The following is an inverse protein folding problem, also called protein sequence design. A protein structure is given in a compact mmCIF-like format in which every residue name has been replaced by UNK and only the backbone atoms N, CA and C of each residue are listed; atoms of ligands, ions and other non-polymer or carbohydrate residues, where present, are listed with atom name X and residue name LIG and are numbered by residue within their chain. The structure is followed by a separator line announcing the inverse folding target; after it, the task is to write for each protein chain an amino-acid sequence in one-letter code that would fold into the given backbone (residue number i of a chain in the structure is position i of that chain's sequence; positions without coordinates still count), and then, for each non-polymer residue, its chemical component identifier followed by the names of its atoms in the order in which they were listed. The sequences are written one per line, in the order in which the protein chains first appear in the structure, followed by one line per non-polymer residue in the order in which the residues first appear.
data_IF_130416401138
#
_entry.id   IF_130416401138
#
_cell.length_a   1.000
_cell.length_b   1.000
_cell.length_c   1.000
_cell.angle_alpha   90.00
_cell.angle_beta   90.00
_cell.angle_gamma   90.00
#
_symmetry.space_group_name_H-M   'P 1'
#
loop_
_entity.id
_entity.type
_entity.pdbx_description
1 polymer ?
#
# COMPACT_ATOMS: atom_id res chain seq x y z
N UNK A 1 -12.61 -10.36 -24.02
CA UNK A 1 -12.14 -9.67 -22.59
C UNK A 1 -12.09 -10.66 -21.74
N UNK A 2 -10.89 -11.33 -20.76
CA UNK A 2 -10.49 -12.07 -19.64
C UNK A 2 -10.06 -10.91 -18.70
N UNK A 3 -11.44 -10.86 -18.03
CA UNK A 3 -10.81 -9.98 -16.59
C UNK A 3 -11.68 -10.80 -15.32
N UNK A 4 -10.04 -10.52 -14.53
CA UNK A 4 -9.92 -11.05 -13.15
C UNK A 4 -10.13 -10.05 -11.90
N UNK A 5 -11.83 -10.02 -11.15
CA UNK A 5 -11.63 -8.76 -10.78
C UNK A 5 -11.35 -8.51 -9.16
N UNK A 6 -11.70 -8.03 -7.61
CA UNK A 6 -11.58 -8.32 -6.23
C UNK A 6 -12.78 -9.25 -6.08
N UNK A 7 -12.24 -10.38 -5.49
CA UNK A 7 -12.67 -11.46 -4.88
C UNK A 7 -12.24 -13.01 -5.03
N UNK A 8 -10.74 -12.71 -5.57
CA UNK A 8 -9.92 -13.80 -5.30
C UNK A 8 -9.12 -13.70 -3.89
N UNK A 9 -10.15 -14.33 -2.76
CA UNK A 9 -9.35 -14.19 -1.76
C UNK A 9 -8.17 -15.09 -1.71
N UNK A 10 -7.28 -14.71 -1.97
CA UNK A 10 -5.89 -15.50 -1.88
C UNK A 10 -5.61 -15.47 -0.61
N UNK A 11 -6.85 -16.09 0.60
CA UNK A 11 -5.98 -16.53 1.77
C UNK A 11 -4.98 -17.36 2.07
N UNK A 12 -3.96 -17.55 2.52
CA UNK A 12 -2.31 -17.74 3.05
C UNK A 12 -2.89 -19.30 2.95
N UNK A 13 -2.23 -19.80 2.14
CA UNK A 13 -2.19 -21.21 1.66
C UNK A 13 -1.06 -22.17 1.91
N UNK A 14 -1.25 -22.69 3.63
CA UNK A 14 -0.50 -23.48 3.58
C UNK A 14 0.24 -24.60 2.22
N UNK A 15 1.16 -24.82 2.19
CA UNK A 15 1.46 -25.99 0.99
C UNK A 15 0.80 -27.43 1.19
N UNK A 16 -0.69 -27.94 1.27
CA UNK A 16 -1.44 -28.80 0.93
C UNK A 16 -1.96 -29.39 -0.09
N UNK A 17 -1.83 -30.63 -0.20
CA UNK A 17 -1.76 -31.44 -1.97
C UNK A 17 -2.67 -30.99 -3.01
N UNK A 18 -3.93 -30.43 -2.62
CA UNK A 18 -5.17 -30.65 -3.36
C UNK A 18 -5.79 -29.07 -3.30
N UNK A 19 -6.23 -28.11 -2.77
CA UNK A 19 -6.87 -27.05 -2.53
C UNK A 19 -6.28 -25.64 -2.95
N UNK A 20 -6.44 -25.28 -4.43
CA UNK A 20 -6.61 -23.38 -4.32
C UNK A 20 -5.49 -22.57 -4.13
N UNK A 21 -4.38 -22.86 -4.05
CA UNK A 21 -3.24 -21.83 -4.23
C UNK A 21 -3.01 -21.16 -5.51
N UNK A 22 -2.55 -19.47 -5.69
CA UNK A 22 -2.65 -19.21 -7.13
C UNK A 22 -1.56 -19.85 -8.15
N UNK A 23 -1.04 -20.92 -7.63
CA UNK A 23 -0.52 -21.87 -8.83
C UNK A 23 -1.55 -22.37 -10.05
N UNK A 24 -2.58 -22.69 -8.77
CA UNK A 24 -3.85 -23.87 -9.43
C UNK A 24 -4.60 -22.70 -10.46
N UNK A 25 -4.93 -21.51 -9.92
CA UNK A 25 -5.68 -20.33 -11.07
C UNK A 25 -4.66 -20.22 -12.28
N UNK A 26 -3.48 -20.21 -11.88
CA UNK A 26 -2.74 -19.73 -13.10
C UNK A 26 -2.22 -20.73 -13.88
N UNK A 27 -2.46 -22.23 -13.40
CA UNK A 27 -2.46 -23.41 -14.37
C UNK A 27 -3.55 -23.88 -14.90
N UNK A 28 -4.89 -23.29 -14.52
CA UNK A 28 -5.89 -23.26 -14.90
C UNK A 28 -6.10 -22.14 -15.77
N UNK A 29 -5.58 -21.27 -15.89
CA UNK A 29 -5.79 -19.79 -16.79
C UNK A 29 -5.15 -20.48 -18.06
N UNK A 30 -3.99 -21.20 -17.44
CA UNK A 30 -2.70 -21.87 -19.26
C UNK A 30 -3.82 -22.62 -19.82
N UNK A 31 -4.08 -23.40 -19.05
CA UNK A 31 -4.42 -24.72 -19.94
C UNK A 31 -5.91 -24.19 -20.54
N UNK A 32 -6.99 -23.27 -20.02
CA UNK A 32 -7.74 -22.72 -21.18
C UNK A 32 -7.40 -22.01 -21.93
N UNK A 33 -6.26 -21.62 -22.33
CA UNK A 33 -5.45 -20.61 -23.46
C UNK A 33 -5.78 -19.34 -22.95
N UNK A 34 -6.25 -18.34 -21.85
CA UNK A 34 -6.58 -17.51 -21.59
C UNK A 34 -5.90 -16.19 -21.69
N UNK A 35 -6.20 -15.28 -21.54
CA UNK A 35 -5.20 -14.01 -22.82
C UNK A 35 -6.16 -12.47 -21.44
N UNK A 36 -5.62 -12.90 -20.31
CA UNK A 36 -5.50 -11.86 -20.09
C UNK A 36 -5.35 -10.54 -20.02
N UNK A 37 -6.22 -9.34 -19.71
CA UNK A 37 -5.63 -7.91 -20.30
C UNK A 37 -5.91 -6.74 -19.76
N UNK A 38 -6.59 -7.73 -18.18
CA UNK A 38 -6.23 -6.75 -16.91
C UNK A 38 -6.24 -7.80 -15.85
N UNK A 39 -5.27 -7.74 -14.53
CA UNK A 39 -5.48 -8.64 -13.54
C UNK A 39 -5.84 -7.46 -12.32
N UNK A 40 -6.55 -7.24 -11.46
CA UNK A 40 -6.76 -6.55 -10.71
C UNK A 40 -6.98 -7.69 -9.67
N UNK A 41 -5.52 -7.49 -8.45
CA UNK A 41 -5.45 -8.14 -7.33
C UNK A 41 -5.83 -7.33 -5.89
N UNK A 42 -6.09 -5.89 -6.17
CA UNK A 42 -6.17 -5.32 -4.89
C UNK A 42 -6.60 -5.56 -3.41
N UNK A 43 -6.50 -5.34 -2.52
CA UNK A 43 -7.22 -5.81 -1.17
C UNK A 43 -6.75 -7.07 -0.73
N UNK A 44 -6.02 -7.60 -1.36
CA UNK A 44 -6.09 -9.20 -0.78
C UNK A 44 -5.00 -9.72 -0.43
N UNK A 45 -4.49 -8.57 0.62
CA UNK A 45 -3.31 -8.81 1.27
C UNK A 45 -2.21 -10.34 1.11
N UNK A 46 -1.87 -10.14 0.01
CA UNK A 46 -0.99 -11.09 -0.53
C UNK A 46 0.37 -11.42 -0.30
N UNK A 47 0.71 -10.63 0.50
CA UNK A 47 1.84 -10.41 1.27
C UNK A 47 3.24 -10.53 0.58
N UNK A 48 4.59 -10.46 1.41
CA UNK A 48 5.78 -10.94 0.37
C UNK A 48 5.52 -12.62 -0.34
N UNK A 49 5.32 -13.45 0.77
CA UNK A 49 4.93 -14.62 0.37
C UNK A 49 4.15 -15.39 -0.71
N UNK A 50 2.82 -15.06 -0.60
CA UNK A 50 2.23 -14.87 -1.33
C UNK A 50 2.42 -14.65 -3.08
N UNK A 51 3.14 -13.83 -3.10
CA UNK A 51 3.81 -13.43 -4.82
C UNK A 51 4.40 -14.84 -5.11
N UNK A 52 4.99 -15.73 -4.60
CA UNK A 52 6.29 -16.59 -5.04
C UNK A 52 4.54 -17.56 -5.51
N UNK A 53 3.14 -17.30 -4.63
CA UNK A 53 2.11 -18.25 -5.64
C UNK A 53 1.71 -17.63 -6.99
N UNK A 54 2.30 -16.62 -6.93
CA UNK A 54 1.60 -15.58 -8.29
C UNK A 54 2.93 -15.72 -9.22
N UNK A 55 4.35 -16.30 -9.03
CA UNK A 55 5.14 -16.35 -9.95
C UNK A 55 4.53 -17.21 -11.25
N UNK A 56 4.26 -18.21 -11.13
CA UNK A 56 3.53 -19.38 -12.09
C UNK A 56 2.75 -18.68 -13.11
N UNK A 57 1.71 -17.67 -12.34
CA UNK A 57 0.57 -16.70 -13.26
C UNK A 57 1.50 -15.56 -14.35
N UNK A 58 1.74 -14.93 -13.02
CA UNK A 58 2.81 -13.98 -13.99
C UNK A 58 3.85 -13.63 -14.71
N UNK A 59 4.56 -15.49 -14.51
CA UNK A 59 5.41 -15.24 -15.86
C UNK A 59 4.87 -15.98 -17.08
N UNK A 60 3.45 -16.28 -17.27
CA UNK A 60 2.99 -17.40 -18.11
C UNK A 60 2.96 -16.67 -19.24
N UNK A 61 2.32 -16.87 -20.45
CA UNK A 61 1.60 -16.45 -21.92
C UNK A 61 0.44 -15.99 -21.24
N UNK A 62 0.01 -16.17 -20.86
CA UNK A 62 -1.62 -15.62 -19.86
C UNK A 62 -1.56 -14.34 -19.86
N UNK A 63 -0.63 -13.82 -19.54
CA UNK A 63 -0.03 -12.27 -19.24
C UNK A 63 0.76 -11.71 -20.19
N UNK A 64 1.03 -12.26 -21.38
CA UNK A 64 1.56 -11.61 -22.49
C UNK A 64 0.74 -10.34 -23.45
N UNK A 65 -0.69 -10.27 -22.99
CA UNK A 65 -1.29 -9.87 -23.60
C UNK A 65 -2.21 -8.46 -22.66
N UNK A 66 -1.44 -8.56 -21.06
CA UNK A 66 -1.71 -7.86 -19.99
C UNK A 66 -1.32 -6.58 -20.14
N UNK A 67 -2.88 -5.92 -20.22
CA UNK A 67 -2.42 -4.17 -20.54
C UNK A 67 -2.34 -3.41 -19.38
N UNK A 68 -3.45 -3.97 -18.38
CA UNK A 68 -3.46 -3.59 -16.92
C UNK A 68 -3.14 -4.38 -15.92
N UNK A 69 -2.58 -3.91 -15.15
CA UNK A 69 -1.63 -4.69 -13.38
C UNK A 69 -2.17 -3.72 -12.36
N UNK A 70 -3.26 -4.21 -11.30
CA UNK A 70 -3.67 -3.65 -10.29
C UNK A 70 -3.44 -4.29 -9.45
N UNK A 71 -2.83 -3.58 -7.97
CA UNK A 71 -2.29 -4.35 -6.94
C UNK A 71 -2.27 -3.12 -5.44
N UNK A 72 -3.15 -2.65 -5.70
CA UNK A 72 -3.30 -1.92 -4.14
C UNK A 72 -3.95 -2.52 -3.24
N UNK A 73 -3.13 -2.15 -1.91
CA UNK A 73 -3.27 -2.26 -0.79
C UNK A 73 -3.06 -4.07 -0.12
N UNK A 74 -1.70 -4.53 -1.03
CA UNK A 74 -1.72 -5.80 -0.52
C UNK A 74 0.02 -6.11 -0.39
N UNK A 75 0.56 -5.35 0.99
CA UNK A 75 0.91 -5.62 1.65
C UNK A 75 2.65 -6.10 1.08
N UNK A 76 3.20 -6.09 0.11
CA UNK A 76 4.08 -6.49 -1.09
C UNK A 76 5.28 -6.47 0.10
N UNK A 77 5.58 -5.26 0.48
CA UNK A 77 6.89 -5.26 1.05
C UNK A 77 8.26 -4.95 0.15
N UNK A 78 9.09 -4.29 0.64
CA UNK A 78 10.02 -4.73 -0.46
C UNK A 78 10.47 -5.72 -0.98
N UNK A 79 10.74 -6.61 -0.25
CA UNK A 79 11.18 -8.02 -0.53
C UNK A 79 9.90 -8.62 -2.05
N UNK A 80 8.37 -8.43 -1.58
CA UNK A 80 6.98 -8.68 -2.44
C UNK A 80 7.27 -7.63 -3.82
N UNK A 81 7.95 -6.50 -3.34
CA UNK A 81 8.52 -5.43 -5.07
C UNK A 81 9.18 -6.28 -5.65
N UNK A 82 10.53 -6.60 -5.03
CA UNK A 82 11.16 -7.13 -5.60
C UNK A 82 10.92 -8.13 -7.09
N UNK A 83 10.47 -8.98 -5.87
CA UNK A 83 9.75 -10.46 -6.92
C UNK A 83 8.97 -9.93 -7.79
N UNK A 84 7.71 -9.52 -7.53
CA UNK A 84 6.76 -8.71 -8.93
C UNK A 84 7.72 -8.01 -9.66
N UNK A 85 8.60 -7.23 -9.34
CA UNK A 85 9.07 -6.97 -10.93
C UNK A 85 9.93 -8.30 -11.81
N UNK A 86 11.01 -8.70 -10.52
CA UNK A 86 11.37 -10.11 -11.44
C UNK A 86 10.71 -11.09 -11.84
N UNK A 87 9.20 -11.05 -11.66
CA UNK A 87 8.11 -11.82 -12.39
C UNK A 87 7.91 -11.25 -13.86
N UNK A 88 7.51 -10.40 -13.62
CA UNK A 88 6.90 -8.75 -14.70
C UNK A 88 8.31 -8.63 -15.90
N UNK A 89 9.41 -8.45 -15.32
CA UNK A 89 10.56 -8.75 -16.19
C UNK A 89 11.47 -10.44 -17.28
N UNK A 90 10.84 -11.18 -16.52
CA UNK A 90 10.79 -12.95 -16.47
C UNK A 90 9.94 -12.91 -17.83
N UNK A 91 8.73 -11.99 -17.67
CA UNK A 91 7.36 -12.13 -18.41
C UNK A 91 7.46 -11.40 -19.87
N UNK A 92 8.34 -10.49 -19.65
CA UNK A 92 8.28 -9.54 -20.55
C UNK A 92 9.48 -10.60 -21.71
N UNK A 93 10.79 -10.63 -21.03
CA UNK A 93 11.36 -11.72 -21.79
C UNK A 93 11.00 -12.75 -22.38
N UNK A 94 10.35 -13.40 -21.94
CA UNK A 94 9.75 -14.83 -22.64
C UNK A 94 8.63 -14.16 -23.76
N UNK A 95 8.15 -13.23 -23.29
CA UNK A 95 6.58 -12.89 -24.51
C UNK A 95 7.88 -12.37 -25.58
N UNK A 96 9.07 -11.48 -25.52
CA UNK A 96 9.77 -11.07 -26.50
C UNK A 96 9.76 -11.86 -27.36
N UNK A 97 10.41 -13.25 -26.66
CA UNK A 97 11.29 -14.87 -27.45
C UNK A 97 10.24 -15.45 -28.19
N UNK A 98 8.83 -15.50 -27.83
CA UNK A 98 7.45 -16.13 -28.43
C UNK A 98 7.17 -15.24 -29.40
N UNK A 99 7.72 -13.88 -29.56
CA UNK A 99 7.20 -13.58 -30.79
C UNK A 99 6.04 -12.46 -30.49
N UNK A 100 5.08 -12.62 -29.34
CA UNK A 100 4.57 -11.65 -28.74
C UNK A 100 4.86 -10.91 -27.52
N UNK A 101 5.11 -9.68 -27.76
CA UNK A 101 5.77 -8.84 -27.01
C UNK A 101 4.82 -8.24 -25.57
N UNK A 102 5.26 -8.38 -24.10
CA UNK A 102 4.11 -7.74 -23.38
C UNK A 102 3.12 -6.57 -23.69
N UNK A 103 2.34 -6.17 -23.14
CA UNK A 103 1.45 -5.44 -23.63
C UNK A 103 1.23 -3.95 -22.56
N UNK A 104 1.86 -4.65 -21.70
CA UNK A 104 1.52 -3.69 -20.08
C UNK A 104 1.46 -2.14 -20.24
N UNK A 105 0.76 -1.16 -20.20
CA UNK A 105 0.68 -0.09 -19.92
C UNK A 105 0.22 1.03 -19.09
N UNK A 106 -0.77 0.34 -18.05
CA UNK A 106 -0.89 0.24 -16.30
C UNK A 106 -0.54 -0.26 -15.75
N UNK A 107 0.01 0.51 -14.51
CA UNK A 107 0.63 -0.12 -13.63
C UNK A 107 -0.04 0.50 -11.89
N UNK A 108 -0.78 -0.11 -11.19
CA UNK A 108 -1.37 0.71 -10.28
C UNK A 108 -0.64 -0.30 -8.88
N UNK A 109 0.04 0.49 -8.08
CA UNK A 109 0.35 -0.35 -6.70
C UNK A 109 0.22 0.80 -5.43
N UNK A 110 -0.18 0.74 -5.17
CA UNK A 110 -0.41 1.68 -3.64
C UNK A 110 -0.18 1.24 -2.64
N UNK A 111 0.09 1.66 -1.57
CA UNK A 111 -0.16 0.72 -0.16
C UNK A 111 0.20 0.18 0.13
N UNK A 112 1.71 -0.44 -1.00
CA UNK A 112 2.22 -1.64 -0.36
C UNK A 112 3.37 -1.57 0.11
N UNK A 113 4.31 -0.54 0.60
CA UNK A 113 5.39 -0.84 1.31
C UNK A 113 6.57 -1.30 0.54
N UNK A 114 6.45 -0.68 -0.93
CA UNK A 114 7.52 -1.49 -2.22
C UNK A 114 8.72 -0.56 -1.96
N UNK A 115 8.92 0.68 -1.04
CA UNK A 115 10.36 1.17 -0.53
C UNK A 115 11.27 0.77 -2.02
N UNK A 116 12.38 1.86 -1.85
CA UNK A 116 13.64 1.82 -2.76
C UNK A 116 13.55 0.64 -3.31
N UNK A 117 13.97 -0.53 -2.56
CA UNK A 117 14.33 -1.80 -3.24
C UNK A 117 13.14 -2.70 -4.15
N UNK A 118 11.82 -1.81 -3.89
CA UNK A 118 10.65 -2.51 -4.59
C UNK A 118 10.84 -1.38 -5.94
N UNK A 119 10.94 -0.62 -5.45
CA UNK A 119 11.00 1.24 -6.44
C UNK A 119 12.03 1.11 -7.51
N UNK A 120 13.45 0.16 -7.15
CA UNK A 120 14.83 0.19 -7.79
C UNK A 120 14.18 -0.90 -9.07
N UNK A 121 13.75 -2.41 -8.29
CA UNK A 121 13.48 -3.44 -9.31
C UNK A 121 12.39 -3.08 -10.64
N UNK A 122 11.47 -2.59 -10.44
CA UNK A 122 10.51 -1.76 -10.84
C UNK A 122 10.74 -0.80 -12.02
N UNK A 123 11.52 0.32 -12.06
CA UNK A 123 11.94 0.83 -12.77
C UNK A 123 12.95 -0.09 -13.41
N UNK A 124 13.51 -0.75 -13.24
CA UNK A 124 14.33 -1.82 -14.59
C UNK A 124 13.10 -2.23 -15.09
N UNK A 125 12.40 -2.96 -14.71
CA UNK A 125 11.63 -3.46 -15.54
C UNK A 125 10.57 -2.09 -16.71
N UNK A 126 10.26 -1.04 -15.87
CA UNK A 126 10.11 -0.09 -16.88
C UNK A 126 10.40 0.14 -17.76
N UNK A 127 12.15 0.40 -17.78
CA UNK A 127 13.19 0.66 -18.55
C UNK A 127 13.17 -0.66 -19.68
N UNK A 128 13.12 -1.57 -19.11
CA UNK A 128 13.33 -2.95 -20.33
C UNK A 128 11.42 -2.60 -21.34
N UNK A 129 10.91 -2.69 -20.66
CA UNK A 129 9.11 -2.71 -21.10
C UNK A 129 8.94 -1.78 -22.27
N UNK A 130 8.99 -0.37 -22.00
CA UNK A 130 9.01 0.90 -22.64
C UNK A 130 7.65 1.16 -23.48
N UNK A 131 6.32 0.59 -22.84
CA UNK A 131 4.91 1.02 -22.86
C UNK A 131 4.42 1.65 -21.99
N UNK A 132 5.02 1.81 -20.96
CA UNK A 132 3.88 2.65 -20.06
C UNK A 132 3.44 3.90 -19.66
N UNK A 133 1.92 3.99 -20.19
CA UNK A 133 1.00 5.04 -20.35
C UNK A 133 0.52 5.26 -19.22
N UNK A 134 0.87 4.67 -17.93
CA UNK A 134 0.05 5.20 -16.41
C UNK A 134 0.90 4.33 -15.58
N UNK A 135 1.94 4.98 -14.75
CA UNK A 135 1.87 4.52 -13.06
C UNK A 135 1.75 4.93 -12.10
N UNK A 136 1.04 4.91 -10.84
CA UNK A 136 0.42 5.21 -9.68
C UNK A 136 1.21 4.18 -8.58
N UNK A 137 1.83 4.73 -7.90
CA UNK A 137 2.63 4.23 -6.54
C UNK A 137 2.47 5.29 -5.43
N UNK A 138 1.15 5.25 -4.71
CA UNK A 138 1.71 6.34 -3.86
C UNK A 138 0.99 5.45 -2.44
N UNK A 139 1.90 6.05 -1.69
CA UNK A 139 1.75 5.75 -0.18
C UNK A 139 2.72 3.96 -0.22
N UNK A 140 4.04 3.75 -0.58
CA UNK A 140 4.85 2.75 -0.30
C UNK A 140 6.29 3.19 -0.01
N UNK A 141 6.10 4.43 0.71
CA UNK A 141 7.47 4.99 1.50
C UNK A 141 8.83 4.60 0.49
N UNK A 142 8.94 5.28 -0.71
CA UNK A 142 9.91 5.09 -1.59
C UNK A 142 10.66 6.34 -1.15
N UNK A 143 11.37 6.57 -1.25
CA UNK A 143 12.46 7.68 -0.80
C UNK A 143 13.53 7.95 -2.36
N UNK A 144 14.33 9.05 -1.93
CA UNK A 144 14.78 10.01 -3.15
C UNK A 144 15.64 8.84 -4.30
N UNK A 145 16.06 8.01 -3.77
CA UNK A 145 16.80 6.98 -4.93
C UNK A 145 15.89 6.03 -5.25
N UNK A 146 14.80 5.13 -5.21
CA UNK A 146 13.92 4.70 -5.55
C UNK A 146 12.89 5.58 -6.56
N UNK A 147 13.02 7.04 -6.36
CA UNK A 147 12.27 8.29 -7.20
C UNK A 147 12.75 8.33 -8.34
N UNK A 148 14.17 8.47 -8.03
CA UNK A 148 15.18 8.98 -9.45
C UNK A 148 15.44 7.65 -10.55
N UNK A 149 15.37 6.48 -9.82
CA UNK A 149 15.46 5.29 -10.53
C UNK A 149 14.46 5.20 -11.36
N UNK A 150 12.81 5.03 -10.52
CA UNK A 150 11.89 5.96 -11.18
C UNK A 150 11.84 6.75 -12.57
N UNK A 151 12.16 7.53 -12.43
CA UNK A 151 11.83 8.84 -12.95
C UNK A 151 12.83 8.59 -14.64
N UNK A 152 14.29 8.07 -13.69
CA UNK A 152 14.97 7.79 -15.17
C UNK A 152 14.39 6.53 -16.08
N UNK A 153 13.91 5.68 -15.32
CA UNK A 153 13.37 4.85 -16.38
C UNK A 153 12.33 5.37 -17.12
N UNK A 154 11.22 5.73 -16.69
CA UNK A 154 9.85 6.25 -16.79
C UNK A 154 10.06 7.39 -18.08
N UNK A 155 11.50 8.03 -17.83
CA UNK A 155 11.43 9.34 -18.99
C UNK A 155 11.84 8.31 -20.70
N UNK A 156 12.28 6.85 -20.29
CA UNK A 156 12.08 5.99 -21.45
C UNK A 156 10.82 5.56 -21.95
N UNK A 157 10.06 5.72 -21.14
CA UNK A 157 8.67 5.59 -22.37
C UNK A 157 8.13 6.71 -22.94
N UNK A 158 8.16 6.85 -23.75
CA UNK A 158 7.74 7.82 -24.32
C UNK A 158 5.96 8.28 -24.67
N UNK A 159 5.34 7.34 -24.23
CA UNK A 159 3.59 7.30 -24.13
C UNK A 159 3.10 7.62 -23.02
N UNK A 160 3.74 8.02 -21.97
CA UNK A 160 3.60 8.27 -20.30
C UNK A 160 2.24 9.35 -20.65
N UNK A 161 1.48 9.28 -19.92
CA UNK A 161 0.63 9.97 -19.72
C UNK A 161 0.14 10.36 -18.23
N UNK A 162 0.14 9.52 -17.23
CA UNK A 162 -0.18 10.11 -15.84
C UNK A 162 1.24 9.01 -15.17
N UNK A 163 1.50 9.95 -14.18
CA UNK A 163 2.51 9.66 -13.09
C UNK A 163 1.81 10.35 -11.72
N UNK A 164 2.36 9.21 -11.09
CA UNK A 164 1.40 9.70 -9.15
C UNK A 164 2.00 8.67 -8.40
N UNK A 165 2.99 9.66 -7.52
CA UNK A 165 3.77 9.52 -6.69
C UNK A 165 3.23 9.93 -5.44
N UNK A 166 2.33 10.34 -4.77
CA UNK A 166 1.76 10.90 -4.28
C UNK A 166 1.94 10.14 -2.46
N UNK A 167 2.27 10.51 -1.98
CA UNK A 167 2.64 10.23 0.19
C UNK A 167 3.69 8.87 -0.21
N UNK A 168 4.95 9.88 -1.21
CA UNK A 168 6.34 9.13 -0.51
C UNK A 168 7.27 10.04 -0.60
N UNK A 169 8.66 9.50 0.05
CA UNK A 169 9.74 10.65 0.54
C UNK A 169 10.43 10.99 -0.63
N UNK A 170 10.03 11.95 -1.15
CA UNK A 170 10.66 12.52 -2.69
C UNK A 170 11.83 13.34 -2.00
N UNK A 171 11.35 14.21 -1.24
CA UNK A 171 12.28 15.09 -0.86
C UNK A 171 12.74 16.29 -1.58
N UNK A 172 13.57 17.42 -1.46
CA UNK A 172 14.48 18.19 -2.39
C UNK A 172 15.04 17.16 -3.37
N UNK A 173 15.76 16.28 -2.74
CA UNK A 173 16.92 15.52 -3.70
C UNK A 173 16.37 14.66 -4.58
N UNK A 174 14.90 14.02 -4.44
CA UNK A 174 14.29 12.92 -5.55
C UNK A 174 13.43 13.79 -6.34
N UNK A 175 13.07 15.25 -5.71
CA UNK A 175 12.39 16.12 -6.37
C UNK A 175 13.17 16.64 -7.95
N UNK A 176 14.61 16.79 -7.40
CA UNK A 176 15.79 17.31 -8.44
C UNK A 176 15.65 15.86 -9.25
N UNK A 177 15.71 14.98 -8.73
CA UNK A 177 16.21 13.46 -9.61
C UNK A 177 14.88 13.64 -10.82
N UNK A 178 13.64 14.01 -10.13
CA UNK A 178 12.31 13.59 -11.75
C UNK A 178 12.51 14.97 -12.20
N UNK A 179 13.05 16.19 -11.53
CA UNK A 179 12.87 17.33 -12.54
C UNK A 179 13.91 17.21 -13.51
N UNK A 180 14.75 16.40 -13.25
CA UNK A 180 15.83 16.37 -14.69
C UNK A 180 15.21 15.41 -15.65
N UNK A 181 14.23 14.76 -15.16
CA UNK A 181 13.32 13.61 -16.17
C UNK A 181 12.05 13.89 -17.03
N UNK A 182 11.44 15.09 -16.54
CA UNK A 182 10.03 15.48 -16.78
C UNK A 182 10.05 16.08 -18.27
N UNK A 183 10.92 16.88 -18.51
CA UNK A 183 11.24 17.20 -20.13
C UNK A 183 11.32 16.44 -20.67
N UNK A 184 11.26 14.72 -21.13
CA UNK A 184 11.40 13.71 -21.55
C UNK A 184 9.98 13.13 -21.68
N UNK A 185 9.22 13.78 -20.80
CA UNK A 185 7.78 13.01 -20.57
C UNK A 185 6.84 13.72 -21.72
N UNK A 186 6.73 13.95 -22.51
CA UNK A 186 6.40 15.01 -23.75
C UNK A 186 4.49 14.83 -23.74
N UNK A 187 4.21 13.50 -23.52
CA UNK A 187 3.11 12.55 -23.44
C UNK A 187 2.35 12.88 -21.96
N UNK A 188 3.05 13.86 -20.68
CA UNK A 188 2.77 13.61 -19.92
C UNK A 188 1.36 14.26 -19.18
N UNK A 189 0.42 14.24 -19.29
CA UNK A 189 -1.13 14.84 -18.28
C UNK A 189 -1.11 15.31 -17.26
N UNK A 190 -0.99 14.16 -16.48
CA UNK A 190 -1.59 14.05 -14.70
C UNK A 190 0.45 13.97 -14.44
N UNK A 191 0.46 14.53 -13.21
CA UNK A 191 1.95 14.61 -12.23
C UNK A 191 1.30 14.78 -11.00
N UNK A 192 0.96 13.65 -10.09
CA UNK A 192 0.83 14.01 -9.03
C UNK A 192 2.29 13.38 -8.06
N UNK A 193 2.38 15.02 -7.44
CA UNK A 193 3.44 14.71 -6.44
C UNK A 193 2.46 15.64 -4.80
N UNK A 194 1.46 15.36 -4.95
CA UNK A 194 1.21 15.57 -3.05
C UNK A 194 1.60 14.84 -2.22
N UNK A 195 1.86 15.13 -0.95
CA UNK A 195 2.80 14.97 0.60
C UNK A 195 4.21 14.01 0.04
N UNK A 196 4.63 15.40 -0.86
CA UNK A 196 6.25 14.62 -0.98
C UNK A 196 7.16 15.03 -0.50
N UNK A 197 7.14 15.77 0.77
CA UNK A 197 8.02 16.60 1.26
C UNK A 197 8.81 17.43 0.36
N UNK A 198 8.76 18.26 -0.58
CA UNK A 198 9.53 18.87 -1.41
C UNK A 198 10.43 20.04 -1.15
N UNK A 199 9.55 20.69 -0.25
CA UNK A 199 9.70 21.93 0.45
C UNK A 199 9.84 23.26 -0.86
N UNK A 200 10.41 23.91 -0.71
CA UNK A 200 10.47 25.16 -1.60
C UNK A 200 11.53 24.76 -2.87
N UNK A 201 12.78 23.80 -2.72
CA UNK A 201 13.64 23.99 -3.28
C UNK A 201 13.31 22.64 -4.37
N UNK A 202 12.61 21.62 -3.60
CA UNK A 202 12.23 20.65 -4.43
C UNK A 202 11.11 21.00 -5.41
N UNK A 203 9.89 22.27 -5.43
CA UNK A 203 9.10 23.23 -6.09
C UNK A 203 9.51 23.42 -6.82
N UNK A 204 10.79 24.21 -6.93
CA UNK A 204 11.52 24.90 -7.64
C UNK A 204 11.60 24.30 -9.06
N UNK A 205 12.74 23.13 -8.50
CA UNK A 205 12.97 22.44 -9.58
C UNK A 205 11.94 21.32 -10.52
N UNK A 206 10.83 21.28 -9.87
CA UNK A 206 9.39 21.00 -10.56
C UNK A 206 9.30 22.00 -11.53
N UNK A 207 9.17 23.52 -10.84
CA UNK A 207 8.61 24.19 -11.43
C UNK A 207 9.77 24.64 -12.68
N UNK A 208 11.23 25.01 -12.64
CA UNK A 208 12.09 25.31 -13.60
C UNK A 208 11.84 23.85 -14.64
N UNK A 209 11.89 22.62 -14.47
CA UNK A 209 11.24 21.23 -14.98
C UNK A 209 10.58 21.94 -16.20
N UNK A 210 8.92 21.97 -15.51
CA UNK A 210 8.22 22.10 -16.86
C UNK A 210 8.28 23.21 -17.32
N UNK A 211 8.67 24.47 -16.90
CA UNK A 211 8.58 25.57 -17.41
C UNK A 211 8.80 25.38 -19.31
N UNK A 212 7.79 25.59 -20.41
CA UNK A 212 8.48 25.25 -21.33
C UNK A 212 8.06 23.49 -21.68
N UNK A 213 8.17 22.98 -20.84
CA UNK A 213 7.77 21.31 -21.30
C UNK A 213 6.79 20.88 -20.90
N UNK A 214 6.44 19.69 -21.54
CA UNK A 214 4.74 18.97 -20.48
C UNK A 214 4.03 19.31 -21.34
N UNK A 215 3.87 19.59 -22.67
CA UNK A 215 2.93 20.92 -23.04
C UNK A 215 1.14 20.48 -23.32
N UNK A 216 1.35 18.91 -22.76
CA UNK A 216 -0.32 18.52 -22.52
C UNK A 216 -0.51 17.99 -21.34
N UNK A 217 -0.21 19.10 -20.06
CA UNK A 217 0.09 18.49 -18.95
C UNK A 217 -1.11 19.18 -18.39
N UNK A 218 -2.35 18.07 -18.22
CA UNK A 218 -3.66 18.49 -17.68
C UNK A 218 -4.14 18.89 -15.89
N UNK A 219 -3.04 18.09 -15.19
CA UNK A 219 -3.36 18.19 -13.81
C UNK A 219 -1.84 17.99 -13.39
N UNK A 220 -1.76 19.21 -12.71
CA UNK A 220 -0.35 19.31 -11.66
C UNK A 220 -0.53 19.25 -9.91
N UNK A 221 -0.51 18.41 -9.10
CA UNK A 221 -0.49 18.29 -7.50
C UNK A 221 0.46 18.26 -6.67
N UNK A 222 0.53 19.19 -6.06
CA UNK A 222 1.69 19.37 -5.39
C UNK A 222 0.81 19.93 -4.03
N UNK A 223 0.34 19.82 -3.79
CA UNK A 223 -0.52 20.42 -1.85
C UNK A 223 0.21 19.11 -1.10
N UNK A 224 0.53 19.90 0.08
CA UNK A 224 0.72 19.37 1.26
C UNK A 224 2.43 18.91 1.05
N UNK A 225 3.13 19.64 0.78
CA UNK A 225 4.60 19.48 0.24
C UNK A 225 5.54 20.69 1.66
N UNK A 226 5.17 21.21 1.78
CA UNK A 226 5.89 22.10 2.61
C UNK A 226 6.33 23.19 1.57
N UNK A 227 5.62 23.97 0.75
CA UNK A 227 5.79 24.90 -0.04
C UNK A 227 5.85 25.83 -0.10
N UNK A 228 6.79 26.98 -0.04
CA UNK A 228 6.60 28.58 0.31
C UNK A 228 5.99 29.34 -0.53
N UNK A 229 4.95 30.06 -0.25
CA UNK A 229 4.92 31.68 -1.43
C UNK A 229 5.38 31.61 -2.53
N UNK A 230 6.57 31.97 -2.20
CA UNK A 230 7.78 32.20 -3.57
C UNK A 230 7.65 30.79 -4.52
N UNK A 231 7.85 30.11 -4.07
CA UNK A 231 7.90 28.63 -4.57
C UNK A 231 6.83 28.26 -5.87
N UNK A 232 5.61 28.63 -4.63
CA UNK A 232 3.98 28.24 -5.05
C UNK A 232 3.95 29.29 -6.54
N UNK A 233 4.04 30.52 -6.35
CA UNK A 233 4.02 31.59 -7.50
C UNK A 233 4.97 31.11 -8.52
N UNK A 234 6.35 30.53 -8.31
CA UNK A 234 7.35 29.81 -9.13
C UNK A 234 6.78 28.69 -10.15
N UNK A 235 5.79 28.18 -9.65
CA UNK A 235 5.14 26.90 -9.93
C UNK A 235 3.35 27.82 -10.85
N UNK A 236 3.17 28.01 -10.64
CA UNK A 236 1.49 28.60 -11.69
C UNK A 236 2.10 29.70 -12.60
N UNK A 237 2.88 30.27 -11.86
CA UNK A 237 4.24 30.64 -13.50
C UNK A 237 4.67 29.53 -14.89
N UNK A 238 5.20 28.58 -13.84
CA UNK A 238 5.71 27.83 -15.08
C UNK A 238 4.42 27.08 -15.64
N UNK A 239 3.45 26.45 -15.01
CA UNK A 239 2.19 26.19 -15.40
C UNK A 239 1.79 26.70 -16.66
N UNK A 240 2.00 28.43 -16.65
CA UNK A 240 1.11 29.19 -17.67
C UNK A 240 1.58 28.72 -19.06
N UNK A 241 0.88 28.88 -20.00
CA UNK A 241 1.04 28.67 -21.30
C UNK A 241 0.47 27.44 -21.93
N UNK A 242 -0.91 26.64 -21.13
CA UNK A 242 -1.03 25.45 -21.63
C UNK A 242 -2.18 25.30 -21.54
N UNK A 243 -2.60 24.71 -23.18
CA UNK A 243 -4.33 24.88 -23.42
C UNK A 243 -5.02 23.85 -22.86
N UNK A 244 -4.55 22.86 -22.56
CA UNK A 244 -4.78 21.29 -21.52
C UNK A 244 -4.95 21.59 -20.01
N UNK A 245 -4.24 22.48 -19.29
CA UNK A 245 -4.43 22.87 -17.91
C UNK A 245 -5.65 23.00 -17.45
N UNK A 246 -5.76 22.00 -16.60
CA UNK A 246 -7.39 21.92 -15.91
C UNK A 246 -7.19 22.30 -14.37
N UNK A 247 -5.88 21.74 -13.62
CA UNK A 247 -5.84 21.73 -12.10
C UNK A 247 -4.23 22.09 -12.04
N UNK A 248 -3.82 23.01 -10.87
CA UNK A 248 -2.93 23.54 -10.05
C UNK A 248 -2.85 23.39 -8.84
N UNK A 249 -2.54 22.47 -7.92
CA UNK A 249 -3.73 21.97 -6.42
C UNK A 249 -1.95 21.72 -5.80
N UNK A 250 -2.24 23.35 -5.06
CA UNK A 250 -1.39 23.53 -4.20
C UNK A 250 -1.61 23.49 -2.40
N UNK A 251 -2.73 22.89 -2.23
CA UNK A 251 -3.61 23.36 -0.28
C UNK A 251 -2.82 22.83 0.02
N UNK A 252 -2.70 23.37 1.22
CA UNK A 252 -1.67 22.42 2.50
C UNK A 252 0.04 22.61 2.34
N UNK A 253 0.09 23.84 1.71
CA UNK A 253 1.61 24.27 2.43
C UNK A 253 1.59 25.86 2.55
N UNK A 254 3.13 25.69 2.81
CA UNK A 254 3.13 27.02 3.54
C UNK A 254 3.06 28.21 2.85
N UNK A 255 2.02 28.69 2.40
CA UNK A 255 1.17 29.54 1.94
C UNK A 255 1.15 30.85 3.16
N UNK A 256 0.08 30.86 3.78
CA UNK A 256 -0.59 31.88 4.54
C UNK A 256 -1.51 32.51 3.84
N UNK A 257 -2.54 33.07 4.44
CA UNK A 257 -3.63 33.99 4.02
C UNK A 257 -3.07 34.92 2.47
N UNK A 258 -1.81 35.89 2.67
CA UNK A 258 -0.99 36.60 1.94
C UNK A 258 -0.79 35.62 0.84
N UNK A 259 0.09 34.48 1.25
CA UNK A 259 0.42 33.59 -0.04
C UNK A 259 -0.39 33.17 -0.88
N UNK A 260 -1.72 32.54 -0.23
CA UNK A 260 -2.60 32.38 -1.27
C UNK A 260 -3.46 33.64 -1.94
N UNK A 261 -3.71 34.80 -1.76
CA UNK A 261 -3.51 35.71 -2.29
C UNK A 261 -2.97 36.13 -3.39
N UNK A 262 -1.54 36.06 -2.92
CA UNK A 262 -0.11 36.04 -4.06
C UNK A 262 -0.54 35.35 -5.10
N UNK A 263 -0.83 33.61 -4.49
CA UNK A 263 -1.34 32.77 -5.97
C UNK A 263 -1.88 32.72 -6.61
N UNK A 264 -3.26 33.29 -6.33
CA UNK A 264 -4.71 33.91 -6.82
C UNK A 264 -4.00 34.83 -7.87
N UNK A 265 -3.40 35.62 -7.66
CA UNK A 265 -3.10 36.95 -8.12
C UNK A 265 -2.42 36.65 -9.53
N UNK A 266 -1.38 35.37 -9.49
CA UNK A 266 0.04 35.13 -10.13
C UNK A 266 -0.72 34.10 -11.09
N UNK A 267 -1.84 33.32 -10.73
CA UNK A 267 -3.10 32.53 -11.52
C UNK A 267 -3.38 33.36 -12.39
N UNK A 268 -4.16 34.57 -11.79
CA UNK A 268 -5.24 35.57 -12.69
C UNK A 268 -3.91 35.95 -13.78
N UNK A 269 -2.91 36.34 -14.00
CA UNK A 269 -2.12 36.95 -14.71
C UNK A 269 -1.52 36.04 -15.58
N UNK A 270 -1.21 34.97 -15.32
CA UNK A 270 -1.19 33.62 -15.92
C UNK A 270 -2.23 33.09 -17.07
N UNK A 271 -3.48 33.66 -16.60
CA UNK A 271 -4.88 33.46 -17.29
C UNK A 271 -5.39 31.42 -16.40
N UNK A 272 -4.86 31.31 -15.67
CA UNK A 272 -4.89 30.03 -14.29
C UNK A 272 -6.36 30.30 -13.28
N UNK A 273 -6.51 31.79 -13.71
CA UNK A 273 -7.46 31.81 -12.13
C UNK A 273 -8.91 30.59 -11.82
N UNK A 274 -9.08 29.83 -12.95
CA UNK A 274 -10.52 28.61 -13.03
C UNK A 274 -9.58 27.43 -12.88
N UNK A 275 -7.98 27.34 -12.86
CA UNK A 275 -7.39 25.80 -12.82
C UNK A 275 -6.87 25.86 -11.42
N UNK A 276 -6.72 26.86 -10.16
CA UNK A 276 -6.46 26.87 -9.57
C UNK A 276 -7.20 26.00 -8.62
N UNK A 277 -6.70 24.83 -7.75
CA UNK A 277 -7.63 23.84 -6.61
C UNK A 277 -7.49 24.90 -5.71
N UNK A 278 -8.69 24.87 -4.78
CA UNK A 278 -9.88 25.26 -3.43
C UNK A 278 -8.14 24.96 -2.39
N UNK A 279 -8.52 26.41 -1.47
CA UNK A 279 -7.72 25.95 -0.38
C UNK A 279 -8.19 25.63 0.67
N UNK A 280 -8.07 24.70 1.36
CA UNK A 280 -9.22 24.88 2.70
C UNK A 280 -8.69 25.55 3.85
N UNK A 281 -9.57 26.05 4.79
CA UNK A 281 -9.39 26.80 5.68
C UNK A 281 -9.13 26.50 7.30
N UNK A 282 -8.65 24.69 7.32
CA UNK A 282 -7.82 24.22 8.25
C UNK A 282 -6.41 23.96 8.34
N UNK A 283 -5.42 25.69 7.54
CA UNK A 283 -4.30 25.93 8.88
C UNK A 283 -4.11 26.05 9.59
N UNK A 284 -3.49 24.96 10.88
CA UNK A 284 -3.39 24.99 11.72
C UNK A 284 -1.98 26.05 11.43
N UNK A 285 -1.56 27.38 11.96
CA UNK A 285 -0.62 28.19 11.65
C UNK A 285 0.71 27.60 12.77
N UNK A 286 1.32 27.19 11.94
CA UNK A 286 3.10 27.14 12.49
C UNK A 286 3.35 27.54 13.22
N UNK A 287 3.51 27.58 14.15
CA UNK A 287 4.31 28.59 15.21
C UNK A 287 5.58 29.51 14.62
N UNK A 288 5.00 31.04 14.37
CA UNK A 288 5.91 31.56 13.59
C UNK A 288 7.30 31.49 13.99
N UNK A 289 8.78 30.21 13.50
CA UNK A 289 10.08 31.02 13.66
C UNK A 289 10.25 30.86 11.87
N UNK A 290 10.77 32.30 11.97
CA UNK A 290 11.38 32.36 10.87
C UNK A 290 12.43 31.89 10.55
N UNK A 291 12.43 30.65 10.07
CA UNK A 291 13.83 29.98 9.79
C UNK A 291 14.20 30.32 8.33
N UNK A 292 15.43 31.26 8.45
CA UNK A 292 16.60 31.53 7.30
C UNK A 292 16.50 30.69 6.37
N UNK A 293 16.75 30.98 5.60
CA UNK A 293 16.98 30.17 4.26
C UNK A 293 18.96 30.23 3.96
N UNK A 294 19.07 28.84 4.88
CA UNK A 294 20.26 28.18 4.52
C UNK A 294 20.02 27.55 3.69
N UNK A 295 20.91 27.30 2.66
CA UNK A 295 21.17 26.70 1.81
C UNK A 295 22.32 25.20 2.35
N UNK A 296 21.47 24.58 2.86
CA UNK A 296 22.63 22.98 3.13
C UNK A 296 22.76 22.15 2.29
N UNK A 297 23.76 22.37 1.82
CA UNK A 297 23.69 21.08 0.57
C UNK A 297 24.60 20.14 1.88
N UNK A 298 24.30 19.05 2.11
CA UNK A 298 24.31 18.26 2.62
C UNK A 298 24.47 17.29 2.17
N UNK A 299 25.81 16.60 1.32
CA UNK A 299 25.95 14.93 1.12
C UNK A 299 26.81 14.54 2.37
N UNK A 300 25.94 13.58 2.95
CA UNK A 300 26.57 12.58 4.01
C UNK A 300 26.55 11.08 3.07
N UNK A 301 27.67 11.13 3.24
CA UNK A 301 28.12 9.49 2.92
C UNK A 301 28.31 9.24 4.37
N UNK A 302 27.87 7.95 5.03
CA UNK A 302 28.71 7.42 6.51
C UNK A 302 27.96 6.53 7.64
N UNK A 303 28.27 5.34 7.61
CA UNK A 303 27.96 4.23 8.39
C UNK A 303 28.19 4.73 9.45
N UNK A 304 27.11 4.11 10.34
CA UNK A 304 27.35 4.13 11.94
C UNK A 304 26.54 3.36 13.01
N UNK A 305 26.21 2.20 13.52
CA UNK A 305 25.41 1.72 14.35
C UNK A 305 25.80 2.34 16.06
N UNK A 306 24.25 2.62 16.73
CA UNK A 306 24.23 1.99 17.84
C UNK A 306 23.51 2.85 18.72
N UNK A 307 22.20 2.16 19.21
CA UNK A 307 21.66 2.00 20.38
C UNK A 307 22.17 3.27 21.28
N UNK A 308 20.51 3.57 21.59
CA UNK A 308 20.22 3.72 22.85
C UNK A 308 18.81 3.70 23.55
N UNK A 309 18.29 3.16 24.66
CA UNK A 309 17.07 2.83 25.33
C UNK A 309 16.41 3.43 25.74
N UNK A 310 15.59 4.53 25.92
CA UNK A 310 14.80 5.66 27.44
C UNK A 310 13.31 4.85 27.42
N UNK A 311 13.34 4.93 28.75
CA UNK A 311 12.64 4.85 29.55
C UNK A 311 11.14 5.91 29.59
N UNK A 312 10.00 5.34 29.71
CA UNK A 312 9.15 6.04 29.59
C UNK A 312 7.72 5.52 30.70
N UNK A 313 7.54 6.56 31.62
CA UNK A 313 6.79 6.49 32.91
C UNK A 313 5.22 6.40 32.72
N UNK A 314 4.29 4.90 33.70
CA UNK A 314 3.13 5.05 33.08
C UNK A 314 2.03 5.64 34.02
N UNK A 315 1.52 6.60 33.04
CA UNK A 315 0.12 7.60 33.67
C UNK A 315 -1.21 6.55 33.97
N UNK A 316 -1.18 6.97 35.69
CA UNK A 316 -2.58 6.33 36.38
C UNK A 316 -3.71 5.88 34.97
N UNK A 317 -4.31 5.45 35.69
CA UNK A 317 -5.87 4.88 35.18
C UNK A 317 -6.55 4.50 36.20
N UNK A 318 -7.94 4.86 36.52
CA UNK A 318 -8.73 4.47 37.45
C UNK A 318 -9.44 2.81 37.61
N UNK A 319 -9.84 2.44 38.65
CA UNK A 319 -10.10 0.97 38.81
C UNK A 319 -11.49 1.25 38.55
N UNK A 320 -12.21 0.19 37.49
CA UNK A 320 -12.90 -0.10 37.69
C UNK A 320 -13.81 -1.37 37.66
N UNK A 321 -15.09 -1.43 38.86
CA UNK A 321 -15.28 -2.39 39.68
C UNK A 321 -15.79 -3.96 39.04
N UNK A 322 -15.17 -4.86 39.80
CA UNK A 322 -15.44 -6.49 39.64
C UNK A 322 -16.88 -7.03 39.91
N UNK A 323 -16.89 -7.51 38.62
CA UNK A 323 -18.47 -7.82 38.86
C UNK A 323 -18.09 -9.56 38.94
N UNK A 324 -18.66 -9.97 40.17
CA UNK A 324 -18.77 -11.65 40.55
C UNK A 324 -19.74 -12.28 39.98
N UNK A 325 -18.93 -13.06 39.16
CA UNK A 325 -19.65 -14.52 38.67
C UNK A 325 -18.88 -16.06 38.52
N UNK A 326 -19.83 -17.01 38.76
CA UNK A 326 -19.29 -17.83 39.75
C UNK A 326 -17.86 -19.09 39.19
N UNK A 327 -17.39 -19.00 40.02
CA UNK A 327 -16.69 -20.66 40.13
C UNK A 327 -15.34 -21.54 39.46
N UNK A 328 -14.88 -20.35 38.60
CA UNK A 328 -13.51 -20.47 37.77
C UNK A 328 -12.37 -20.16 39.26
N UNK A 329 -11.66 -21.16 39.81
CA UNK A 329 -10.07 -20.58 40.00
C UNK A 329 -9.24 -20.02 39.21
N UNK A 330 -8.81 -19.14 39.49
CA UNK A 330 -7.64 -18.69 38.49
C UNK A 330 -6.33 -19.98 38.41
N UNK A 331 -5.78 -20.04 37.36
CA UNK A 331 -4.57 -20.64 37.19
C UNK A 331 -3.58 -19.75 36.54
N UNK A 332 -2.40 -19.34 37.70
CA UNK A 332 -1.63 -18.48 37.43
C UNK A 332 -0.81 -18.62 35.88
N UNK A 333 -0.59 -18.90 34.61
CA UNK A 333 0.13 -18.72 33.86
C UNK A 333 0.67 -18.00 32.96
N UNK A 334 1.75 -18.59 32.06
CA UNK A 334 2.08 -17.28 30.93
C UNK A 334 1.47 -17.10 29.89
N UNK A 335 1.59 -16.05 28.78
CA UNK A 335 0.40 -15.96 27.45
C UNK A 335 1.26 -17.36 26.96
N UNK A 336 2.50 -17.84 27.03
CA UNK A 336 2.48 -19.30 26.06
C UNK A 336 1.91 -20.51 26.78
N UNK A 337 2.16 -20.60 28.54
CA UNK A 337 1.23 -21.58 28.84
C UNK A 337 0.03 -21.74 28.26
N UNK A 338 -0.95 -20.12 28.72
CA UNK A 338 -2.30 -20.05 28.14
C UNK A 338 -2.42 -20.31 26.57
N UNK A 339 -1.77 -20.33 25.71
CA UNK A 339 -1.75 -20.42 24.52
C UNK A 339 -1.70 -21.59 23.84
N UNK A 340 -0.79 -22.37 24.47
CA UNK A 340 -0.45 -23.89 24.41
C UNK A 340 -1.84 -24.95 24.72
N UNK A 341 -2.71 -24.10 26.14
CA UNK A 341 -3.92 -25.10 26.46
C UNK A 341 -4.61 -23.73 27.27
N UNK A 342 -5.84 -23.57 25.85
CA UNK A 342 -6.71 -22.03 26.37
C UNK A 342 -7.64 -22.26 27.46
N UNK A 343 -7.42 -22.18 28.40
CA UNK A 343 -9.39 -22.39 29.15
C UNK A 343 -9.03 -21.18 29.75
N UNK A 344 -10.49 -21.42 30.48
CA UNK A 344 -10.70 -19.94 31.26
C UNK A 344 -10.26 -19.44 32.56
N UNK A 345 -9.65 -20.74 33.32
CA UNK A 345 -9.40 -20.90 34.88
C UNK A 345 -7.84 -19.75 34.53
N UNK A 346 -7.06 -19.96 33.37
CA UNK A 346 -5.85 -19.74 32.58
C UNK A 346 -5.89 -18.35 32.48
N UNK A 347 -6.93 -18.12 31.45
CA UNK A 347 -7.09 -16.54 30.70
C UNK A 347 -7.16 -15.61 31.69
N UNK A 348 -8.21 -15.94 32.99
CA UNK A 348 -8.23 -15.42 34.62
C UNK A 348 -7.10 -15.38 34.95
N UNK A 349 -5.93 -16.61 35.15
CA UNK A 349 -4.52 -16.71 35.47
C UNK A 349 -3.58 -15.80 35.13
N UNK A 350 -4.13 -15.09 33.51
CA UNK A 350 -2.80 -13.66 33.26
C UNK A 350 -3.30 -12.38 33.79
N UNK A 351 -4.36 -12.25 34.95
CA UNK A 351 -4.38 -11.16 36.08
C UNK A 351 -5.36 -10.34 34.92
N UNK A 352 -5.41 -9.03 35.10
CA UNK A 352 -5.90 -7.94 34.78
C UNK A 352 -5.77 -7.27 33.42
N UNK A 353 -4.26 -7.14 33.38
CA UNK A 353 -4.01 -6.83 32.18
C UNK A 353 -3.68 -7.77 31.09
N UNK A 354 -4.56 -9.15 31.06
CA UNK A 354 -4.57 -10.49 30.26
C UNK A 354 -4.72 -9.73 28.79
N UNK A 355 -5.87 -8.72 28.24
CA UNK A 355 -5.48 -8.19 26.85
C UNK A 355 -4.36 -7.52 26.38
N UNK A 356 -3.55 -6.52 26.99
CA UNK A 356 -2.38 -5.93 26.91
C UNK A 356 -1.71 -6.99 26.50
N UNK A 357 -1.70 -8.21 27.45
CA UNK A 357 -0.14 -9.32 27.39
C UNK A 357 -0.57 -9.98 25.93
N UNK A 358 -1.98 -10.41 26.03
CA UNK A 358 -2.34 -11.15 24.40
C UNK A 358 -2.40 -10.53 23.54
N UNK A 359 -2.58 -9.32 23.65
CA UNK A 359 -2.50 -8.67 22.05
C UNK A 359 -0.64 -8.05 21.86
N UNK A 360 0.24 -7.87 22.82
CA UNK A 360 1.71 -7.99 22.81
C UNK A 360 1.81 -9.31 22.40
N UNK A 361 1.87 -10.21 22.23
CA UNK A 361 1.75 -11.31 22.07
C UNK A 361 1.62 -12.24 20.77
N UNK A 362 0.37 -11.41 20.28
CA UNK A 362 -0.18 -11.44 19.15
C UNK A 362 1.02 -10.33 18.19
N UNK A 363 1.18 -9.15 18.69
CA UNK A 363 2.34 -8.64 17.77
C UNK A 363 3.57 -9.52 17.93
N UNK A 364 3.55 -10.33 18.81
CA UNK A 364 5.11 -10.92 18.85
C UNK A 364 4.92 -12.28 17.64
N UNK A 365 3.72 -13.01 17.18
CA UNK A 365 3.62 -13.84 17.17
C UNK A 365 4.14 -13.63 15.43
N UNK A 366 4.49 -12.71 14.79
CA UNK A 366 4.97 -11.97 13.84
C UNK A 366 6.55 -11.90 13.44
N UNK A 367 6.87 -13.50 14.08
CA UNK A 367 8.64 -13.22 13.42
C UNK A 367 8.62 -15.03 14.09
N UNK A 368 8.84 -15.71 12.78
CA UNK A 368 10.03 -16.80 12.67
C UNK A 368 10.51 -17.71 13.64
N UNK A 369 9.57 -17.65 14.91
CA UNK A 369 9.98 -19.12 16.13
C UNK A 369 9.38 -20.21 15.31
N UNK A 370 10.53 -21.49 14.74
CA UNK A 370 9.86 -22.69 14.70
C UNK A 370 9.76 -23.63 15.57
N UNK A 371 9.87 -23.67 16.95
CA UNK A 371 9.55 -24.23 17.73
C UNK A 371 8.16 -24.12 18.65
N UNK A 372 7.41 -23.45 18.10
CA UNK A 372 6.36 -23.17 18.29
C UNK A 372 4.99 -23.55 17.02
N UNK A 373 4.42 -24.86 17.77
CA UNK A 373 3.68 -25.51 16.53
C UNK A 373 2.17 -25.02 17.69
N UNK A 374 1.67 -23.94 16.86
CA UNK A 374 -0.06 -23.51 17.52
C UNK A 374 -0.80 -24.69 16.74
N UNK A 375 -1.06 -25.47 18.21
CA UNK A 375 -2.67 -26.63 18.27
C UNK A 375 -3.76 -26.01 18.42
N UNK A 376 -4.33 -25.97 17.55
CA UNK A 376 -5.67 -25.51 17.14
C UNK A 376 -6.62 -26.18 17.79
N UNK A 377 -7.02 -25.53 19.03
CA UNK A 377 -8.31 -26.25 19.62
C UNK A 377 -9.61 -25.86 18.96
N UNK A 378 -9.80 -26.92 17.90
CA UNK A 378 -10.97 -26.59 17.10
C UNK A 378 -12.48 -26.99 17.55
N UNK A 379 -12.00 -27.56 19.02
CA UNK A 379 -13.28 -27.66 19.66
C UNK A 379 -13.85 -26.57 20.06
N UNK A 380 -13.06 -25.76 20.96
CA UNK A 380 -12.94 -24.58 21.84
C UNK A 380 -13.59 -23.12 20.65
N UNK A 381 -12.74 -23.34 19.30
CA UNK A 381 -13.13 -22.37 18.56
C UNK A 381 -14.60 -22.31 17.96
N UNK A 382 -15.32 -23.56 17.84
CA UNK A 382 -16.82 -23.95 17.56
C UNK A 382 -17.21 -23.57 17.85
N UNK A 383 -16.84 -24.11 19.94
CA UNK A 383 -18.06 -23.45 20.75
C UNK A 383 -18.35 -21.59 21.43
N UNK A 384 -16.67 -21.28 21.09
CA UNK A 384 -16.53 -19.33 20.83
C UNK A 384 -17.31 -18.97 19.64
N UNK A 385 -17.31 -19.16 18.53
CA UNK A 385 -17.96 -19.09 17.33
C UNK A 385 -18.87 -19.47 17.52
N UNK A 386 -19.52 -20.20 17.90
CA UNK A 386 -21.80 -20.85 18.39
C UNK A 386 -22.47 -19.75 19.52
N UNK A 387 -21.09 -18.90 20.10
CA UNK A 387 -21.66 -18.07 21.07
C UNK A 387 -21.71 -16.59 20.45
N UNK A 388 -20.86 -16.11 19.65
CA UNK A 388 -20.26 -14.70 18.92
C UNK A 388 -21.96 -14.85 17.42
N UNK A 389 -21.83 -15.96 17.04
CA UNK A 389 -22.47 -16.10 15.61
C UNK A 389 -24.34 -15.28 16.28
N UNK A 390 -24.37 -15.43 17.77
CA UNK A 390 -26.06 -15.45 18.34
C UNK A 390 -26.12 -13.58 18.85
N UNK A 391 -24.92 -12.48 18.83
CA UNK A 391 -24.89 -11.65 19.09
C UNK A 391 -25.43 -10.98 18.11
N UNK A 392 -25.98 -9.41 18.66
CA UNK A 392 -26.59 -8.97 17.29
C UNK A 392 -25.75 -7.74 16.36
N UNK A 393 -24.15 -7.79 16.78
CA UNK A 393 -23.11 -7.37 16.35
C UNK A 393 -22.65 -8.44 15.19
N UNK A 394 -23.09 -9.25 15.22
CA UNK A 394 -22.38 -10.56 13.92
C UNK A 394 -22.97 -10.24 12.92
N UNK A 395 -21.77 -9.97 11.69
CA UNK A 395 -22.39 -9.42 10.51
C UNK A 395 -22.82 -10.50 9.76
N UNK A 396 -24.28 -10.15 9.34
CA UNK A 396 -25.11 -11.09 8.32
C UNK A 396 -24.59 -11.83 7.22
N UNK A 397 -23.41 -11.14 6.36
CA UNK A 397 -22.65 -11.55 5.18
C UNK A 397 -21.65 -12.25 5.72
N UNK A 398 -21.44 -12.33 6.30
CA UNK A 398 -20.38 -13.12 7.74
C UNK A 398 -21.71 -14.78 7.75
N UNK A 399 -22.38 -14.71 8.63
CA UNK A 399 -23.45 -15.88 8.74
C UNK A 399 -23.57 -16.89 7.51
N UNK A 400 -23.62 -16.08 6.13
CA UNK A 400 -24.49 -16.65 4.77
C UNK A 400 -23.23 -17.72 4.46
N UNK A 401 -21.72 -16.90 4.46
CA UNK A 401 -20.64 -17.42 4.31
C UNK A 401 -20.39 -18.82 5.13
N UNK A 402 -20.63 -18.64 6.55
CA UNK A 402 -20.61 -19.65 7.58
C UNK A 402 -21.10 -20.76 7.04
N UNK A 403 -22.57 -20.42 6.99
CA UNK A 403 -23.39 -21.81 6.86
C UNK A 403 -23.33 -22.44 5.25
N UNK A 404 -22.64 -21.77 4.60
CA UNK A 404 -22.29 -22.40 3.31
C UNK A 404 -20.76 -23.22 3.13
N UNK A 405 -19.62 -22.94 4.06
CA UNK A 405 -18.87 -23.54 4.50
C UNK A 405 -18.90 -24.67 4.88
N UNK A 406 -19.60 -24.82 6.32
CA UNK A 406 -20.23 -25.77 7.30
C UNK A 406 -21.13 -26.85 6.30
N UNK A 407 -21.38 -26.41 5.43
CA UNK A 407 -22.64 -27.39 5.02
C UNK A 407 -21.74 -28.72 3.91
N UNK A 408 -20.42 -27.87 4.05
CA UNK A 408 -19.90 -28.66 3.04
C UNK A 408 -19.12 -29.96 3.68
N UNK A 409 -18.14 -30.96 3.68
CA UNK A 409 -17.69 -31.88 4.24
C UNK A 409 -16.36 -31.28 4.65
N UNK A 410 -15.62 -31.24 5.56
CA UNK A 410 -14.74 -30.39 6.37
C UNK A 410 -14.09 -31.72 7.49
N UNK A 411 -12.84 -31.82 6.92
CA UNK A 411 -11.91 -33.08 7.62
C UNK A 411 -11.34 -32.34 9.28
N UNK A 412 -11.54 -31.64 9.91
CA UNK A 412 -11.33 -30.65 10.81
C UNK A 412 -12.11 -30.45 11.48
N UNK A 413 -13.42 -30.11 11.36
CA UNK A 413 -14.67 -29.34 11.90
C UNK A 413 -15.75 -30.61 12.13
N UNK A 414 -15.54 -31.61 11.08
CA UNK A 414 -16.36 -33.05 11.26
C UNK A 414 -15.69 -34.05 11.81
N UNK A 415 -14.42 -34.17 12.89
CA UNK A 415 -14.29 -34.77 13.74
C UNK A 415 -14.98 -33.95 14.91
N UNK A 416 -15.44 -32.77 15.23
CA UNK A 416 -16.54 -32.40 16.22
C UNK A 416 -17.73 -32.70 15.82
N UNK A 417 -18.66 -32.90 15.57
CA UNK A 417 -19.87 -33.31 14.85
C UNK A 417 -20.97 -32.49 15.68
N UNK A 418 -20.75 -32.63 16.99
CA UNK A 418 -21.86 -32.48 17.82
C UNK A 418 -21.47 -31.00 17.83
N UNK A 419 -21.09 -30.43 18.08
CA UNK A 419 -20.30 -28.33 18.27
C UNK A 419 -20.47 -27.74 16.69
N UNK A 420 -20.12 -28.58 15.78
CA UNK A 420 -20.44 -28.39 14.47
C UNK A 420 -21.79 -28.36 13.69
N UNK A 421 -23.05 -28.90 14.68
CA UNK A 421 -24.13 -29.59 14.55
C UNK A 421 -24.48 -28.02 15.02
N UNK A 422 -24.38 -27.56 16.63
CA UNK A 422 -24.69 -26.76 17.33
C UNK A 422 -24.28 -25.21 16.83
N UNK A 423 -23.42 -24.99 16.20
CA UNK A 423 -23.01 -23.96 15.33
C UNK A 423 -23.79 -23.64 14.09
N UNK A 424 -24.33 -25.00 13.51
CA UNK A 424 -25.19 -24.92 12.18
C UNK A 424 -26.91 -24.58 12.90
N UNK A 425 -26.80 -24.81 13.53
CA UNK A 425 -28.27 -24.68 14.43
C UNK A 425 -28.42 -23.12 14.97
N UNK A 426 -26.95 -22.46 15.56
CA UNK A 426 -27.15 -21.03 16.22
C UNK A 426 -26.99 -20.42 14.08
N UNK A 427 -26.68 -20.80 13.41
CA UNK A 427 -26.25 -19.91 12.35
C UNK A 427 -27.63 -19.76 11.63
N UNK A 428 -28.72 -21.07 11.68
CA UNK A 428 -30.44 -21.06 10.91
C UNK A 428 -31.03 -20.21 11.62
N UNK A 429 -30.51 -19.81 13.24
CA UNK A 429 -31.46 -18.64 14.20
C UNK A 429 -31.35 -17.27 13.72
#
# INVERSE_FOLDING_TARGET
MSYIGNGLMLAEAEPEPNGGSPTHVGSGLMLAGARLTVLDLSDNAVGPVGMDGLHVLLTSPVCYTLQRLLLNNNGWGPTGGVRLADCLIECHERSVRDGTPMKLREFVSGRSRLENPGALRLAEFFKRVKTMEKVVMPQNGIYHEGVQALAEALSENPALQHLDLNDNLLTPKGARALAKSLPKMEELRVLNLNDCLLRAAGARAVAAAIRGNNPKLEELHLAFNEVTRAAAVDLVEAAAGRDSLSLVHLDGNQLGEEGIEAVRDAAAAAGLADTLGGFSEDEDEPDSDEEQDEEEDEEEDGEGAESEGEHVSPMKREEAAAAKRPGITPIPCTVAEFLCQPTAARLLGLGDQRQQLLTKEALNVKCEDKQFSVSWDVKGMLVALTRAVRQPYFPATVRDTLQTFLSRPNKTVDVHPQQKHLLMQALFQ
#
